data_IF_697542209790
#
_entry.id   IF_697542209790
#
_cell.length_a   1.000
_cell.length_b   1.000
_cell.length_c   1.000
_cell.angle_alpha   90.00
_cell.angle_beta   90.00
_cell.angle_gamma   90.00
#
_symmetry.space_group_name_H-M   'P 1'
#
loop_
_entity.id
_entity.type
_entity.pdbx_description
1 polymer ?
#
# COMPACT_ATOMS: atom_id res chain seq x y z
N UNK A 1 -9.86 10.46 12.82
CA UNK A 1 -8.98 11.69 12.66
C UNK A 1 -8.89 13.10 12.48
N UNK A 2 -8.43 13.73 13.33
CA UNK A 2 -8.98 15.63 12.67
C UNK A 2 -7.71 15.75 12.10
N UNK A 3 -7.84 16.43 10.93
CA UNK A 3 -6.93 17.23 10.07
C UNK A 3 -6.42 19.12 10.85
N UNK A 4 -5.66 19.50 10.08
CA UNK A 4 -5.73 20.91 10.49
C UNK A 4 -4.91 21.54 8.99
N UNK A 5 -5.49 22.25 8.54
CA UNK A 5 -5.25 22.62 7.36
C UNK A 5 -4.72 24.45 7.25
N UNK A 6 -3.31 24.88 6.91
CA UNK A 6 -3.55 25.98 6.98
C UNK A 6 -3.11 26.61 5.40
N UNK A 7 -3.70 27.57 5.22
CA UNK A 7 -3.45 28.44 3.68
C UNK A 7 -2.37 29.22 4.05
N UNK A 8 -1.34 28.86 2.73
CA UNK A 8 0.15 29.99 2.62
C UNK A 8 -0.39 30.80 1.48
N UNK A 9 0.78 31.56 1.28
CA UNK A 9 0.78 32.44 0.02
C UNK A 9 1.71 31.76 -1.32
N UNK A 10 2.05 30.72 -0.58
CA UNK A 10 2.95 29.37 -1.56
C UNK A 10 2.39 28.95 -3.02
N UNK A 11 2.05 28.60 -4.19
CA UNK A 11 1.40 28.22 -4.89
C UNK A 11 0.44 26.60 -4.28
N UNK A 12 -0.54 26.73 -4.33
CA UNK A 12 -1.21 25.64 -4.06
C UNK A 12 -0.89 24.53 -4.58
N UNK A 13 -0.78 23.23 -3.35
CA UNK A 13 -0.72 22.13 -4.04
C UNK A 13 -1.83 21.27 -5.10
N UNK A 14 -2.18 21.00 -6.07
CA UNK A 14 -2.90 20.31 -7.05
C UNK A 14 -3.14 18.88 -6.59
N UNK A 15 -4.38 18.72 -7.06
CA UNK A 15 -4.47 16.70 -6.86
C UNK A 15 -3.41 16.20 -8.41
N UNK A 16 -2.21 15.29 -7.57
CA UNK A 16 -1.76 14.47 -8.21
C UNK A 16 -2.32 13.01 -7.89
N UNK A 17 -1.81 12.02 -9.11
CA UNK A 17 -2.53 10.61 -9.54
C UNK A 17 -2.88 9.67 -7.96
N UNK A 18 -3.59 9.03 -7.33
CA UNK A 18 -4.00 8.94 -6.00
C UNK A 18 -3.91 9.92 -5.00
N UNK A 19 -4.56 10.56 -4.84
CA UNK A 19 -4.10 11.73 -3.40
C UNK A 19 -4.96 11.15 -2.28
N UNK A 20 -3.54 11.67 -1.71
CA UNK A 20 -3.53 10.86 -0.19
C UNK A 20 -3.45 9.73 -0.05
N UNK A 21 -3.08 8.77 -0.75
CA UNK A 21 -3.29 7.44 -0.49
C UNK A 21 -2.04 6.64 -0.10
N UNK A 22 -1.00 7.50 -0.90
CA UNK A 22 0.36 7.36 -0.67
C UNK A 22 0.61 7.90 1.01
N UNK A 23 0.28 9.26 0.95
CA UNK A 23 0.30 9.60 2.35
C UNK A 23 -0.12 8.55 3.17
N UNK A 24 -1.19 8.39 3.58
CA UNK A 24 -2.31 7.47 3.99
C UNK A 24 -1.33 6.14 4.46
N UNK A 25 -1.02 5.61 2.91
CA UNK A 25 0.09 4.00 3.08
C UNK A 25 1.25 4.41 3.68
N UNK A 26 1.96 5.23 3.93
CA UNK A 26 3.26 5.70 4.79
C UNK A 26 2.82 5.92 5.92
N UNK A 27 1.49 6.56 6.39
CA UNK A 27 1.10 6.57 8.08
C UNK A 27 1.09 5.30 8.42
N UNK A 28 0.18 4.47 7.83
CA UNK A 28 -0.38 3.05 8.07
C UNK A 28 0.66 2.26 8.17
N UNK A 29 1.47 2.37 7.47
CA UNK A 29 2.54 0.90 7.33
C UNK A 29 3.55 1.35 8.71
N UNK A 30 4.09 2.60 8.58
CA UNK A 30 4.72 3.03 9.76
C UNK A 30 4.23 3.22 11.02
N UNK A 31 2.64 3.01 11.07
CA UNK A 31 1.78 2.68 12.47
C UNK A 31 2.15 1.59 12.93
N UNK A 32 2.23 0.47 11.62
CA UNK A 32 1.97 -0.90 11.74
C UNK A 32 3.67 -1.61 12.27
N UNK A 33 4.56 -0.51 12.15
CA UNK A 33 5.96 -0.88 12.28
C UNK A 33 6.57 -0.19 14.20
N UNK A 34 5.43 0.82 13.98
CA UNK A 34 5.59 1.47 15.39
C UNK A 34 4.59 0.40 16.32
N UNK A 35 3.90 -0.43 15.83
CA UNK A 35 2.60 -1.66 16.50
C UNK A 35 3.87 -2.55 17.14
N UNK A 36 4.29 -3.13 16.10
CA UNK A 36 5.56 -4.32 16.15
C UNK A 36 6.14 -4.18 17.17
N UNK A 37 6.88 -3.06 16.97
CA UNK A 37 7.93 -2.30 18.22
C UNK A 37 7.16 -2.53 19.88
N UNK A 38 5.93 -2.02 19.83
CA UNK A 38 5.37 -1.16 20.71
C UNK A 38 4.60 -3.26 21.45
N UNK A 39 4.66 -3.56 20.76
CA UNK A 39 4.26 -5.12 21.33
C UNK A 39 4.97 -6.56 20.93
N UNK A 40 6.38 -6.29 20.97
CA UNK A 40 8.06 -7.00 20.91
C UNK A 40 7.21 -8.34 19.70
N UNK A 41 7.08 -7.56 18.58
CA UNK A 41 6.56 -8.55 17.49
C UNK A 41 7.15 -8.33 15.90
N UNK A 42 7.44 -9.60 15.46
CA UNK A 42 7.88 -9.18 14.32
C UNK A 42 6.86 -8.12 13.23
N UNK A 43 7.39 -7.43 12.37
CA UNK A 43 6.78 -6.77 11.51
C UNK A 43 5.56 -7.14 10.29
N UNK A 44 6.19 -8.24 10.29
CA UNK A 44 5.88 -9.17 9.45
C UNK A 44 4.24 -10.52 9.69
N UNK A 45 4.74 -10.43 11.19
CA UNK A 45 4.00 -11.19 11.92
C UNK A 45 2.36 -10.14 11.95
N UNK A 46 2.73 -8.85 12.41
CA UNK A 46 1.78 -7.86 12.74
C UNK A 46 0.99 -7.77 11.41
N UNK A 47 1.48 -7.23 9.82
CA UNK A 47 0.89 -7.35 9.01
C UNK A 47 0.04 -8.63 8.52
N UNK A 48 0.25 -9.52 8.36
CA UNK A 48 0.14 -11.10 8.68
C UNK A 48 -1.48 -11.04 9.17
N UNK A 49 -1.51 -11.29 10.01
CA UNK A 49 -2.70 -10.71 11.30
C UNK A 49 -3.14 -10.12 11.15
N UNK A 50 -3.11 -9.10 10.57
CA UNK A 50 -4.24 -7.78 9.72
C UNK A 50 -5.01 -7.91 8.30
N UNK A 51 -4.15 -8.97 7.17
CA UNK A 51 -4.59 -9.21 6.42
C UNK A 51 -5.75 -9.72 6.43
N UNK A 52 -7.41 -9.89 4.78
CA UNK A 52 -8.23 -10.15 5.11
C UNK A 52 -7.78 -11.46 4.53
N UNK A 53 -8.54 -12.66 5.04
CA UNK A 53 -8.54 -14.00 4.72
C UNK A 53 -8.41 -14.00 3.37
N UNK A 54 -8.49 -15.14 2.47
CA UNK A 54 -9.44 -15.75 1.24
C UNK A 54 -10.23 -15.84 1.67
N UNK A 55 -10.94 -16.69 2.73
CA UNK A 55 -12.14 -17.25 3.17
C UNK A 55 -13.10 -16.32 3.53
N UNK A 56 -12.75 -14.97 3.76
CA UNK A 56 -13.27 -13.51 3.97
C UNK A 56 -13.75 -13.08 2.86
N UNK A 57 -13.28 -13.22 1.72
CA UNK A 57 -13.68 -13.08 0.35
C UNK A 57 -14.50 -13.49 -0.24
N UNK A 58 -15.49 -12.61 -0.92
CA UNK A 58 -15.29 -11.14 -1.23
C UNK A 58 -15.46 -9.82 -0.14
N UNK A 59 -14.75 -9.32 -0.07
CA UNK A 59 -14.81 -8.48 1.99
C UNK A 59 -15.30 -6.99 1.31
N UNK A 60 -16.40 -6.88 1.37
CA UNK A 60 -17.53 -5.44 1.39
C UNK A 60 -17.15 -4.60 3.33
N UNK A 61 -16.66 -3.39 2.75
CA UNK A 61 -15.95 -2.59 3.34
C UNK A 61 -17.89 -1.28 3.65
N UNK A 62 -17.82 -0.95 4.87
CA UNK A 62 -19.05 -0.01 5.18
C UNK A 62 -19.01 1.23 5.06
N UNK A 63 -17.78 1.74 4.47
CA UNK A 63 -17.31 3.15 3.95
C UNK A 63 -17.26 2.99 2.39
N UNK A 64 -18.08 3.85 1.89
CA UNK A 64 -18.63 4.40 0.95
C UNK A 64 -16.92 5.03 0.14
N UNK A 65 -16.82 5.42 -1.24
CA UNK A 65 -15.93 5.68 -1.68
C UNK A 65 -16.25 6.68 -2.48
N UNK A 66 -16.44 7.90 -2.64
CA UNK A 66 -17.29 8.70 -3.74
C UNK A 66 -18.33 8.52 -4.00
N UNK A 67 -19.24 7.69 -2.60
CA UNK A 67 -20.28 7.44 -3.47
C UNK A 67 -20.54 6.01 -3.65
N UNK A 68 -19.38 5.13 -4.21
CA UNK A 68 -19.94 3.34 -4.71
C UNK A 68 -19.64 2.66 -3.12
N UNK A 69 -19.97 1.74 -3.10
CA UNK A 69 -19.00 0.94 -2.14
C UNK A 69 -18.61 0.32 -2.64
N UNK A 70 -17.57 -0.02 -1.36
CA UNK A 70 -16.18 -0.59 -1.77
C UNK A 70 -16.03 -2.35 -1.32
N UNK A 71 -16.43 -2.84 -2.54
CA UNK A 71 -15.79 -4.43 -2.29
C UNK A 71 -14.38 -4.83 -2.47
N UNK A 72 -13.48 -5.19 -1.81
CA UNK A 72 -12.20 -5.50 -2.25
C UNK A 72 -12.87 -7.01 -3.43
N UNK A 73 -12.15 -7.38 -4.42
CA UNK A 73 -12.02 -8.65 -5.11
C UNK A 73 -11.29 -9.74 -4.49
N UNK A 74 -11.59 -11.02 -4.60
CA UNK A 74 -10.79 -11.98 -3.99
C UNK A 74 -9.44 -12.09 -4.35
N UNK A 75 -8.56 -12.39 -3.57
CA UNK A 75 -7.06 -12.27 -3.71
C UNK A 75 -6.36 -12.72 -2.51
N UNK A 76 -5.13 -13.22 -3.14
CA UNK A 76 -4.74 -14.09 -1.79
C UNK A 76 -3.43 -13.34 -1.35
N UNK A 77 -3.66 -12.28 -0.31
CA UNK A 77 -2.83 -11.33 0.18
C UNK A 77 -1.98 -11.95 0.49
N UNK A 78 -2.12 -12.69 1.40
CA UNK A 78 -1.23 -13.71 2.36
C UNK A 78 0.10 -14.63 1.65
N UNK A 79 -0.57 -14.63 0.56
CA UNK A 79 0.36 -15.80 -0.41
C UNK A 79 1.14 -14.43 -1.09
N UNK A 80 0.59 -13.49 -1.49
CA UNK A 80 1.63 -12.23 -2.54
C UNK A 80 2.31 -11.70 -1.09
N UNK A 81 2.54 -11.75 -0.42
CA UNK A 81 3.33 -11.32 1.06
C UNK A 81 3.99 -12.21 0.88
N UNK A 82 3.88 -13.85 1.02
CA UNK A 82 5.00 -15.06 1.03
C UNK A 82 5.88 -14.59 -0.13
N UNK A 83 4.96 -14.56 -1.72
CA UNK A 83 5.91 -15.06 -2.57
C UNK A 83 7.17 -13.48 -2.32
N UNK A 84 6.55 -11.88 -2.28
CA UNK A 84 7.41 -11.09 -1.94
C UNK A 84 8.53 -11.32 -1.05
N UNK A 85 8.35 -11.97 0.36
CA UNK A 85 9.46 -12.25 0.68
C UNK A 85 10.51 -13.37 0.49
N UNK A 86 9.91 -14.48 -0.20
CA UNK A 86 11.04 -15.22 -0.85
C UNK A 86 11.79 -14.78 -1.97
N UNK A 87 11.08 -13.83 -2.93
CA UNK A 87 11.94 -13.64 -3.98
C UNK A 87 12.96 -12.60 -3.43
N UNK A 88 12.73 -11.61 -2.48
CA UNK A 88 14.01 -10.93 -2.19
C UNK A 88 14.96 -11.82 -1.23
N UNK A 89 14.30 -13.07 -0.90
CA UNK A 89 15.35 -13.71 0.44
C UNK A 89 15.67 -13.35 1.69
N UNK A 90 14.12 -12.85 2.68
CA UNK A 90 14.12 -11.80 3.73
C UNK A 90 14.66 -12.41 4.38
N UNK A 91 15.02 -13.68 5.23
CA UNK A 91 15.34 -14.21 6.41
C UNK A 91 16.83 -14.08 6.13
N UNK A 92 17.43 -13.85 4.55
CA UNK A 92 18.67 -14.15 4.53
C UNK A 92 19.24 -12.73 4.16
N UNK A 93 18.27 -11.94 4.13
CA UNK A 93 18.75 -10.33 3.81
C UNK A 93 18.76 -9.81 5.09
N UNK A 94 18.02 -10.34 6.11
CA UNK A 94 17.59 -9.75 7.90
C UNK A 94 19.44 -10.25 8.33
N UNK A 95 19.66 -11.44 8.33
CA UNK A 95 20.72 -11.59 8.87
C UNK A 95 22.36 -10.92 8.42
N UNK A 96 21.91 -10.62 7.21
CA UNK A 96 22.76 -9.79 6.64
C UNK A 96 22.82 -8.25 7.15
N UNK A 97 22.01 -7.87 7.31
CA UNK A 97 21.29 -6.41 8.10
C UNK A 97 21.82 -6.35 9.46
N UNK A 98 21.99 -7.47 10.02
CA UNK A 98 22.19 -7.71 11.89
C UNK A 98 23.90 -7.55 11.54
N UNK A 99 24.42 -8.73 10.58
CA UNK A 99 25.83 -8.77 10.37
C UNK A 99 26.40 -6.77 9.91
N UNK A 100 26.01 -6.35 8.96
CA UNK A 100 26.34 -5.07 9.04
C UNK A 100 25.93 -4.18 9.89
N UNK A 101 24.76 -4.00 10.62
CA UNK A 101 25.14 -3.38 11.84
C UNK A 101 26.04 -3.43 12.98
N UNK A 102 26.27 -4.33 13.07
CA UNK A 102 26.86 -4.63 14.24
C UNK A 102 28.68 -4.59 13.87
N UNK A 103 28.82 -4.07 12.61
CA UNK A 103 30.12 -3.58 12.13
C UNK A 103 30.08 -2.13 11.88
N UNK A 104 28.51 -1.62 12.25
CA UNK A 104 28.38 -0.16 12.25
C UNK A 104 27.86 0.40 11.62
N UNK A 105 27.46 0.07 10.03
CA UNK A 105 26.74 0.39 9.11
C UNK A 105 25.55 0.86 9.45
N UNK A 106 24.91 1.99 8.89
CA UNK A 106 23.41 2.53 9.27
C UNK A 106 22.60 1.98 7.84
N UNK A 107 22.19 0.64 8.16
CA UNK A 107 21.55 0.00 6.60
C UNK A 107 20.25 -0.53 7.85
N UNK A 108 19.16 -0.48 6.99
CA UNK A 108 17.44 -0.76 7.35
C UNK A 108 17.27 -1.86 5.84
N UNK A 109 15.61 -2.06 6.63
CA UNK A 109 14.85 -2.80 5.81
C UNK A 109 13.55 -2.60 6.13
N UNK A 110 12.49 -2.26 4.79
CA UNK A 110 11.38 -2.22 5.31
C UNK A 110 10.43 -2.95 4.36
N UNK A 111 9.26 -3.24 4.96
CA UNK A 111 7.81 -3.46 4.03
C UNK A 111 6.71 -2.59 3.96
N UNK A 112 6.10 -2.60 2.96
CA UNK A 112 4.80 -1.88 2.37
C UNK A 112 3.93 -2.72 1.83
N UNK A 113 2.73 -2.79 2.54
CA UNK A 113 1.59 -3.16 1.76
C UNK A 113 0.37 -2.14 1.34
N UNK A 114 0.06 -1.96 0.46
CA UNK A 114 -1.03 -1.16 0.25
C UNK A 114 -1.96 -1.51 -1.14
N UNK A 115 -3.01 -1.06 -0.99
CA UNK A 115 -4.34 -1.49 -2.36
C UNK A 115 -4.70 -0.12 -2.91
N UNK A 116 -4.73 -0.43 -3.99
CA UNK A 116 -5.09 0.60 -5.05
C UNK A 116 -6.14 0.17 -6.12
N UNK A 117 -6.97 0.98 -6.51
CA UNK A 117 -8.22 0.96 -6.59
C UNK A 117 -7.74 1.16 -8.91
N UNK A 118 -7.86 0.13 -9.26
CA UNK A 118 -7.49 0.21 -10.57
C UNK A 118 -8.54 1.39 -11.73
N UNK A 119 -9.21 2.14 -11.14
CA UNK A 119 -10.48 3.08 -11.83
C UNK A 119 -10.89 3.79 -11.04
N UNK A 120 -11.82 4.80 -11.55
CA UNK A 120 -12.13 5.46 -11.06
C UNK A 120 -13.95 5.68 -11.74
N UNK A 121 -14.06 4.60 -12.66
CA UNK A 121 -15.78 4.50 -13.21
C UNK A 121 -15.81 2.76 -13.49
N UNK A 122 -16.71 2.51 -13.76
CA UNK A 122 -16.52 0.89 -14.08
C UNK A 122 -16.65 0.92 -15.63
N UNK A 123 -16.25 1.87 -15.97
CA UNK A 123 -15.77 1.57 -17.85
C UNK A 123 -14.61 2.75 -17.99
N UNK A 124 -13.84 2.39 -18.89
CA UNK A 124 -12.86 3.31 -19.51
C UNK A 124 -13.90 2.99 -21.34
N UNK A 125 -13.36 4.10 -22.20
CA UNK A 125 -13.59 4.00 -23.75
C UNK A 125 -12.38 5.05 -24.36
N UNK A 126 -12.32 4.21 -25.37
CA UNK A 126 -12.07 4.54 -26.23
C UNK A 126 -12.14 4.56 -27.63
N UNK A 127 -12.30 5.72 -28.28
CA UNK A 127 -12.85 5.85 -29.82
C UNK A 127 -12.25 6.62 -30.83
N UNK A 128 -11.08 5.41 -31.92
CA UNK A 128 -9.78 5.46 -32.36
C UNK A 128 -11.06 6.17 -34.41
N UNK A 129 -10.51 7.11 -34.84
CA UNK A 129 -11.12 8.01 -36.48
C UNK A 129 -9.63 7.44 -36.77
N UNK A 130 -9.58 6.65 -37.99
CA UNK A 130 -8.41 6.48 -38.88
C UNK A 130 -9.43 7.50 -40.40
N UNK A 131 -8.32 8.49 -41.01
CA UNK A 131 -8.79 8.91 -41.83
C UNK A 131 -8.52 8.05 -43.16
N UNK A 132 -8.46 8.89 -44.45
CA UNK A 132 -8.12 8.41 -45.49
C UNK A 132 -6.67 8.72 -46.02
N UNK A 133 -5.89 9.70 -45.09
CA UNK A 133 -4.55 9.38 -45.14
C UNK A 133 -3.48 8.67 -44.33
N UNK A 134 -4.11 8.29 -42.97
CA UNK A 134 -3.94 7.44 -42.22
C UNK A 134 -3.64 8.18 -41.12
N UNK A 135 -3.45 9.42 -40.75
CA UNK A 135 -3.58 9.97 -39.53
C UNK A 135 -4.50 10.03 -38.11
#
# INVERSE_FOLDING_TARGET
>A
ARAHYRLTAKTPAATYRAPSRFESTFVRERLMDAVAVAMDMDPIAVRRRNLISLEEMPYGRALDVLGDSVEHDPGDYAGLLDQGLAQIGWDDLQKQLEERRANGEMVGSGISMFFEKSGLGPSDGAKIFIDHIGD
#
